data_IF_819388837498
#
_entry.id   IF_819388837498
#
_cell.length_a   1.000
_cell.length_b   1.000
_cell.length_c   1.000
_cell.angle_alpha   90.00
_cell.angle_beta   90.00
_cell.angle_gamma   90.00
#
_symmetry.space_group_name_H-M   'P 1'
#
loop_
_entity.id
_entity.type
_entity.pdbx_description
1 polymer ?
#
# COMPACT_ATOMS: atom_id res chain seq x y z
N UNK A 1 26.45 1.50 4.61
CA UNK A 1 27.21 2.93 4.29
C UNK A 1 28.17 3.03 4.03
N UNK A 2 29.25 3.56 2.93
CA UNK A 2 30.35 3.74 2.74
C UNK A 2 30.73 5.29 2.92
N UNK A 3 32.15 5.27 3.47
CA UNK A 3 32.75 6.82 3.72
C UNK A 3 32.26 7.59 2.71
N UNK A 4 31.61 7.25 1.33
CA UNK A 4 31.77 8.15 0.13
C UNK A 4 30.02 8.68 -0.17
N UNK A 5 29.31 7.21 0.18
CA UNK A 5 27.61 7.75 0.05
C UNK A 5 27.51 8.87 0.10
N UNK A 6 26.99 9.48 -1.46
CA UNK A 6 26.62 10.63 -1.89
C UNK A 6 25.02 10.78 -1.23
N UNK A 7 24.85 11.40 -0.10
CA UNK A 7 23.21 11.76 -0.07
C UNK A 7 22.46 12.57 -0.76
N UNK A 8 21.12 11.76 -1.19
CA UNK A 8 20.43 11.95 -2.51
C UNK A 8 19.14 12.66 -1.99
N UNK A 9 18.76 14.16 -1.72
CA UNK A 9 17.61 14.89 -1.39
C UNK A 9 16.47 14.00 -2.32
N UNK A 10 15.65 13.15 -1.70
CA UNK A 10 14.43 12.68 -2.41
C UNK A 10 13.88 13.60 -3.29
N UNK A 11 13.12 15.13 -2.28
CA UNK A 11 12.49 15.89 -2.40
C UNK A 11 11.39 15.73 -1.24
N UNK A 12 10.40 15.97 -0.94
CA UNK A 12 9.21 15.78 -0.12
C UNK A 12 8.81 14.76 -0.33
N UNK A 13 8.38 14.19 0.95
CA UNK A 13 8.07 12.49 1.18
C UNK A 13 6.47 12.54 1.34
N UNK A 14 5.23 12.15 1.00
CA UNK A 14 3.79 12.20 1.02
C UNK A 14 3.91 11.86 2.84
N UNK A 15 4.48 10.80 3.34
CA UNK A 15 4.57 10.40 4.77
C UNK A 15 3.42 8.87 4.67
N UNK A 16 3.67 8.42 3.65
CA UNK A 16 3.05 6.76 4.02
C UNK A 16 3.85 5.77 5.09
N UNK A 17 3.40 4.88 5.48
CA UNK A 17 4.28 4.19 6.13
C UNK A 17 5.18 3.07 5.18
N UNK A 18 4.65 2.41 3.82
CA UNK A 18 5.43 1.23 3.17
C UNK A 18 5.03 2.84 1.85
N UNK A 19 5.84 2.51 0.96
CA UNK A 19 5.78 3.22 -0.46
C UNK A 19 6.57 1.99 -1.25
N UNK A 20 5.43 1.71 -2.37
CA UNK A 20 6.48 0.58 -3.49
C UNK A 20 6.11 1.49 -5.06
N UNK A 21 7.54 1.45 -5.61
CA UNK A 21 7.69 2.20 -6.50
C UNK A 21 8.69 1.76 -7.74
N UNK A 22 7.86 1.44 -8.86
CA UNK A 22 8.58 0.70 -10.00
C UNK A 22 9.06 -0.68 -9.45
N UNK A 23 8.33 -1.44 -8.09
CA UNK A 23 8.84 -2.85 -7.70
C UNK A 23 8.66 -4.34 -8.38
N UNK A 24 8.76 -5.37 -7.63
CA UNK A 24 8.49 -6.69 -8.41
C UNK A 24 8.78 -7.65 -7.43
N UNK A 25 7.66 -8.82 -7.23
CA UNK A 25 8.19 -9.60 -6.51
C UNK A 25 8.58 -9.38 -4.99
N UNK A 26 7.35 -8.53 -4.54
CA UNK A 26 7.40 -8.17 -2.80
C UNK A 26 6.66 -8.82 -1.78
N UNK A 27 6.75 -9.13 -0.64
CA UNK A 27 5.80 -10.30 0.09
C UNK A 27 6.12 -8.44 1.83
N UNK A 28 4.32 -8.07 1.73
CA UNK A 28 4.30 -7.40 3.34
C UNK A 28 3.43 -8.63 3.84
N UNK A 29 4.14 -8.95 4.84
CA UNK A 29 3.84 -9.63 5.84
C UNK A 29 4.22 -9.46 7.73
N UNK A 30 2.85 -9.43 8.22
CA UNK A 30 2.86 -9.74 9.67
C UNK A 30 3.29 -8.54 10.67
N UNK A 31 2.85 -7.54 10.03
CA UNK A 31 3.11 -5.99 10.30
C UNK A 31 2.07 -5.39 10.61
N UNK A 32 2.35 -4.23 11.86
CA UNK A 32 0.93 -3.60 12.52
C UNK A 32 1.00 -1.93 11.79
N UNK A 33 0.93 -1.45 10.83
CA UNK A 33 0.35 -0.08 9.98
C UNK A 33 -0.72 0.63 10.48
N UNK A 34 -0.15 1.80 11.06
CA UNK A 34 -0.92 3.05 11.33
C UNK A 34 -0.83 4.36 11.86
N UNK A 35 -1.63 5.23 11.94
CA UNK A 35 -1.36 6.84 12.14
C UNK A 35 0.01 6.92 11.36
N UNK A 36 -0.21 6.95 10.09
CA UNK A 36 0.41 7.50 9.30
C UNK A 36 0.12 8.96 8.48
N UNK A 37 0.88 10.03 8.08
CA UNK A 37 0.46 11.40 7.46
C UNK A 37 -0.70 11.40 6.26
N UNK A 38 -0.25 10.29 5.61
CA UNK A 38 -1.24 9.95 3.78
C UNK A 38 -1.51 8.91 4.44
N UNK A 39 -0.76 7.53 3.62
CA UNK A 39 -1.75 6.78 3.44
C UNK A 39 -0.67 5.23 4.19
N UNK A 40 -0.89 4.20 4.19
CA UNK A 40 -0.44 3.13 5.28
C UNK A 40 0.12 2.49 4.28
N UNK A 41 0.27 2.02 3.24
CA UNK A 41 0.63 1.34 1.98
C UNK A 41 0.25 1.79 0.55
N UNK A 42 0.96 1.98 0.03
CA UNK A 42 1.01 2.40 -1.75
C UNK A 42 2.09 1.55 -2.65
N UNK A 43 1.05 1.57 -3.53
CA UNK A 43 1.39 0.21 -4.41
C UNK A 43 1.67 1.29 -5.71
N UNK A 44 2.08 1.64 -5.96
CA UNK A 44 2.08 2.41 -7.95
C UNK A 44 3.49 2.34 -8.71
N UNK A 45 3.26 2.87 -9.66
CA UNK A 45 3.98 3.42 -10.69
C UNK A 45 4.37 1.88 -11.21
N UNK A 46 3.57 1.05 -11.69
CA UNK A 46 3.49 -0.24 -12.52
C UNK A 46 4.23 -1.72 -11.72
N UNK A 47 3.97 -1.02 -10.66
CA UNK A 47 4.75 -2.06 -9.11
C UNK A 47 4.08 -3.83 -9.15
N UNK A 48 4.09 -5.15 -9.47
CA UNK A 48 3.83 -6.28 -9.62
C UNK A 48 4.31 -7.06 -8.68
N UNK A 49 3.42 -8.47 -8.77
CA UNK A 49 3.59 -9.25 -7.96
C UNK A 49 3.75 -9.12 -6.12
N UNK A 50 2.72 -8.44 -5.82
CA UNK A 50 3.10 -7.94 -4.92
C UNK A 50 2.21 -8.68 -3.59
N UNK A 51 2.40 -9.51 -2.69
CA UNK A 51 1.55 -10.27 -1.78
C UNK A 51 1.05 -9.53 -0.58
N UNK A 52 0.13 -8.77 0.39
CA UNK A 52 0.00 -8.50 1.49
C UNK A 52 -0.93 -8.70 2.03
N UNK A 53 0.03 -9.63 3.49
CA UNK A 53 -1.18 -10.76 4.38
C UNK A 53 -0.66 -10.68 5.77
N UNK A 54 -1.57 -10.49 6.03
CA UNK A 54 -0.88 -11.17 7.94
C UNK A 54 -0.96 -10.19 8.50
N UNK A 55 -1.09 -8.42 8.32
CA UNK A 55 -0.99 -7.32 8.61
C UNK A 55 -2.61 -6.96 8.99
N UNK A 56 -1.88 -5.93 10.29
CA UNK A 56 -2.95 -5.01 10.59
C UNK A 56 -2.66 -3.64 10.43
N UNK A 57 -3.81 -3.47 9.51
CA UNK A 57 -4.24 -1.60 9.48
C UNK A 57 -5.26 -1.06 10.45
N UNK A 58 -4.80 -0.21 11.22
CA UNK A 58 -5.85 0.43 12.12
C UNK A 58 -5.67 1.57 11.81
N UNK A 59 -6.64 2.78 12.57
CA UNK A 59 -6.38 4.09 12.86
C UNK A 59 -5.72 5.03 12.20
N UNK A 60 -6.95 4.88 10.28
CA UNK A 60 -6.11 5.52 9.50
C UNK A 60 -7.24 5.52 8.50
N UNK A 61 -6.95 6.70 7.61
CA UNK A 61 -8.43 7.11 7.01
C UNK A 61 -8.12 6.70 5.48
N UNK A 62 -6.99 6.60 4.72
CA UNK A 62 -6.26 6.29 3.20
C UNK A 62 -5.50 4.69 4.12
N UNK A 63 -6.09 3.90 3.89
CA UNK A 63 -5.35 2.55 4.58
C UNK A 63 -4.27 2.06 2.92
N UNK A 64 -4.84 1.53 1.88
CA UNK A 64 -3.96 0.85 0.92
C UNK A 64 -4.78 1.87 -0.69
N UNK A 65 -3.47 2.05 -1.33
CA UNK A 65 -3.52 2.40 -2.89
C UNK A 65 -2.92 1.43 -3.75
N UNK A 66 -3.63 0.88 -4.51
CA UNK A 66 -3.08 0.19 -5.27
C UNK A 66 -2.89 0.99 -6.86
N UNK A 67 -2.36 1.54 -7.62
CA UNK A 67 -2.57 2.69 -8.55
C UNK A 67 -2.73 3.58 -8.02
N UNK A 68 -1.96 4.95 -8.75
CA UNK A 68 -2.03 6.18 -8.18
C UNK A 68 -2.93 7.58 -9.16
N UNK A 69 -2.90 7.32 -10.22
CA UNK A 69 -3.19 8.32 -11.14
C UNK A 69 -3.42 7.91 -12.87
N UNK A 70 -4.74 8.35 -13.35
CA UNK A 70 -5.26 7.73 -13.96
C UNK A 70 -4.62 7.42 -15.63
N UNK A 71 -3.63 8.26 -15.13
CA UNK A 71 -2.56 8.47 -16.31
C UNK A 71 -1.76 8.11 -16.61
N UNK A 72 -1.31 7.61 -15.39
CA UNK A 72 -0.60 5.89 -15.34
C UNK A 72 -0.83 4.52 -16.08
N UNK A 73 -0.79 4.41 -17.17
CA UNK A 73 -1.54 3.14 -18.11
C UNK A 73 -0.67 2.34 -17.65
N UNK A 74 0.29 2.08 -17.33
CA UNK A 74 1.74 1.12 -16.74
C UNK A 74 1.29 0.33 -15.45
N UNK A 75 -0.09 1.10 -15.00
CA UNK A 75 -0.32 0.51 -13.57
C UNK A 75 -1.41 -0.31 -13.95
N UNK A 76 -1.52 -0.61 -15.11
CA UNK A 76 -2.61 -1.65 -15.61
C UNK A 76 -2.18 -2.85 -15.68
N UNK A 77 -0.84 -3.22 -15.21
CA UNK A 77 -0.17 -4.17 -15.42
C UNK A 77 0.51 -4.99 -13.28
N UNK A 78 -0.11 -4.03 -12.66
CA UNK A 78 -0.23 -4.16 -11.12
C UNK A 78 -0.88 -5.45 -11.15
N UNK A 79 -0.53 -5.86 -10.13
CA UNK A 79 -0.92 -7.55 -9.43
C UNK A 79 -0.54 -7.89 -8.54
N UNK A 80 -1.87 -7.70 -7.33
CA UNK A 80 -1.67 -7.65 -6.16
C UNK A 80 -2.53 -8.39 -5.11
N UNK A 81 -2.29 -9.02 -4.13
CA UNK A 81 -2.80 -10.13 -3.56
C UNK A 81 -2.86 -9.65 -2.14
N UNK A 82 -3.85 -9.72 -2.14
CA UNK A 82 -4.56 -8.97 -0.18
C UNK A 82 -5.39 -9.89 0.22
N UNK A 83 -4.49 -10.46 1.44
CA UNK A 83 -5.38 -11.79 1.99
C UNK A 83 -5.03 -11.44 3.33
N UNK A 84 -5.87 -12.50 4.45
CA UNK A 84 -5.36 -12.59 5.77
C UNK A 84 -5.47 -11.19 6.99
N UNK A 85 -5.29 -10.24 6.14
CA UNK A 85 -5.54 -8.79 6.87
C UNK A 85 -6.43 -8.45 7.46
N UNK A 86 -5.94 -8.05 8.86
CA UNK A 86 -7.06 -7.25 9.67
C UNK A 86 -7.22 -5.84 9.50
N UNK A 87 -8.10 -5.04 8.86
CA UNK A 87 -8.37 -3.55 8.60
C UNK A 87 -9.63 -3.28 10.12
N UNK A 88 -9.23 -2.16 10.71
CA UNK A 88 -9.70 -1.76 11.42
C UNK A 88 -8.75 -2.11 13.38
N UNK A 89 -9.08 -1.33 13.78
CA UNK A 89 -10.70 -0.49 14.25
C UNK A 89 -9.86 1.25 13.19
N UNK A 90 -11.04 1.65 13.23
CA UNK A 90 -11.00 3.08 12.60
C UNK A 90 -9.68 3.06 11.36
N UNK A 91 -10.74 2.21 10.36
CA UNK A 91 -9.77 2.34 8.87
C UNK A 91 -11.62 2.84 7.89
N UNK A 92 -11.31 4.03 7.81
CA UNK A 92 -12.35 4.72 7.06
C UNK A 92 -12.40 4.31 5.20
N UNK A 93 -11.56 4.26 4.61
CA UNK A 93 -11.42 3.93 3.38
C UNK A 93 -10.19 3.59 2.25
N UNK A 94 -10.12 3.52 1.22
CA UNK A 94 -9.11 2.29 0.57
C UNK A 94 -8.51 1.02 1.08
N UNK A 95 -9.30 -0.14 1.30
CA UNK A 95 -9.15 -1.49 1.48
C UNK A 95 -9.16 -2.74 0.50
N UNK A 96 -8.37 -2.54 -0.69
CA UNK A 96 -7.70 -1.32 -0.78
C UNK A 96 -8.38 -0.53 -2.28
N UNK A 97 -8.37 0.96 -2.53
CA UNK A 97 -8.57 1.52 -3.73
C UNK A 97 -7.59 1.13 -5.02
N UNK A 98 -8.41 0.35 -5.97
CA UNK A 98 -7.27 0.10 -7.22
C UNK A 98 -7.99 0.63 -8.63
N UNK A 99 -6.78 0.97 -8.50
CA UNK A 99 -6.68 2.19 -10.27
C UNK A 99 -6.33 0.78 -11.69
N UNK A 100 -6.77 0.86 -12.15
CA UNK A 100 -6.04 -0.07 -13.80
C UNK A 100 -5.78 -0.95 -13.23
N UNK A 101 -5.41 -1.83 -12.04
CA UNK A 101 -4.66 -3.32 -12.04
C UNK A 101 -5.10 -3.82 -12.22
N UNK A 102 -5.26 -5.52 -11.30
CA UNK A 102 -5.64 -6.32 -10.42
C UNK A 102 -5.07 -6.64 -8.85
N UNK A 103 -6.44 -6.91 -8.18
CA UNK A 103 -6.54 -6.88 -6.86
C UNK A 103 -7.11 -8.59 -6.42
N UNK A 104 -6.14 -9.39 -5.93
CA UNK A 104 -7.53 -10.25 -5.25
C UNK A 104 -7.13 -10.04 -3.92
N UNK A 105 -8.40 -10.08 -3.89
CA UNK A 105 -9.14 -9.53 -2.38
C UNK A 105 -9.72 -11.03 -1.43
N UNK A 106 -9.01 -11.83 -0.55
CA UNK A 106 -9.64 -12.73 -0.13
C UNK A 106 -9.10 -12.86 1.54
N UNK A 107 -10.40 -13.44 2.18
CA UNK A 107 -10.34 -13.87 3.87
C UNK A 107 -9.70 -12.98 4.49
N UNK A 108 -10.16 -11.36 4.35
CA UNK A 108 -9.60 -10.16 5.07
C UNK A 108 -10.51 -9.91 6.10
N UNK A 109 -9.69 -9.68 7.17
CA UNK A 109 -11.23 -9.22 8.39
C UNK A 109 -11.57 -7.89 8.06
N UNK A 110 -12.61 -7.04 7.79
CA UNK A 110 -13.03 -5.99 8.25
C UNK A 110 -14.01 -4.97 9.55
N UNK A 111 -12.97 -4.86 10.53
CA UNK A 111 -13.83 -4.37 11.67
C UNK A 111 -14.34 -2.74 11.51
N UNK A 112 -15.62 -2.29 11.19
CA UNK A 112 -15.82 -1.27 10.51
C UNK A 112 -15.24 -0.66 9.49
N UNK A 113 -16.12 -0.07 8.96
CA UNK A 113 -16.01 1.06 7.88
C UNK A 113 -17.08 2.06 8.31
N UNK A 114 -16.91 3.78 8.14
CA UNK A 114 -18.04 4.46 7.90
C UNK A 114 -17.70 5.67 7.27
N UNK A 115 -18.33 5.87 6.11
CA UNK A 115 -18.28 6.74 4.78
C UNK A 115 -18.35 8.36 5.10
#
# INVERSE_FOLDING_TARGET
MGPNAKVIPLGQMDGDAIRLVTVKKVWIDHNTLYECQDGLLDVTRGSTGVTVSNNWFRNQDKVVLLGHNDGHLTDKNIKVIVIFNHFGPNCNQRMPRVHHGYAHVANNFYQGWEQ
#
